data_IF_276292512176
#
_entry.id   IF_276292512176
#
_cell.length_a   1.000
_cell.length_b   1.000
_cell.length_c   1.000
_cell.angle_alpha   90.00
_cell.angle_beta   90.00
_cell.angle_gamma   90.00
#
_symmetry.space_group_name_H-M   'P 1'
#
loop_
_entity.id
_entity.type
_entity.pdbx_description
1 polymer ?
#
# COMPACT_ATOMS: atom_id res chain seq x y z
N UNK A 1 -13.50 -16.08 -13.93
CA UNK A 1 -13.43 -14.84 -15.05
C UNK A 1 -11.94 -14.93 -16.02
N UNK A 2 -11.91 -14.92 -16.83
CA UNK A 2 -10.41 -14.85 -17.61
C UNK A 2 -9.44 -14.65 -17.22
N UNK A 3 -9.44 -13.49 -16.17
CA UNK A 3 -8.01 -12.97 -15.70
C UNK A 3 -8.18 -13.63 -14.13
N UNK A 4 -8.98 -14.12 -13.41
CA UNK A 4 -9.17 -14.00 -12.24
C UNK A 4 -8.41 -15.32 -11.80
N UNK A 5 -8.98 -16.72 -12.30
CA UNK A 5 -8.64 -18.04 -12.18
C UNK A 5 -7.56 -18.42 -12.43
N UNK A 6 -6.53 -18.90 -12.15
CA UNK A 6 -5.03 -19.29 -12.72
C UNK A 6 -5.50 -20.83 -13.26
N UNK A 7 -5.98 -21.44 -13.48
CA UNK A 7 -6.29 -22.29 -14.53
C UNK A 7 -6.79 -21.78 -15.90
N UNK A 8 -7.57 -20.71 -15.67
CA UNK A 8 -8.15 -20.04 -17.15
C UNK A 8 -7.92 -18.69 -17.25
N UNK A 9 -6.48 -18.21 -17.24
CA UNK A 9 -6.03 -17.59 -17.20
C UNK A 9 -5.24 -17.39 -18.15
N UNK A 10 -5.68 -16.50 -19.54
CA UNK A 10 -4.94 -16.15 -20.44
C UNK A 10 -3.33 -15.72 -20.29
N UNK A 11 -2.56 -16.56 -20.17
CA UNK A 11 -1.07 -16.83 -20.40
C UNK A 11 -0.73 -18.37 -20.97
N UNK A 12 0.74 -18.57 -21.19
CA UNK A 12 1.15 -19.35 -21.75
C UNK A 12 1.00 -21.42 -20.48
N UNK A 13 0.63 -22.02 -21.44
CA UNK A 13 0.48 -22.77 -20.54
C UNK A 13 1.53 -23.66 -19.41
N UNK A 14 2.34 -23.30 -19.90
CA UNK A 14 4.10 -23.49 -19.07
C UNK A 14 3.49 -22.69 -17.37
N UNK A 15 2.91 -21.45 -17.55
CA UNK A 15 2.73 -21.15 -16.72
C UNK A 15 1.46 -21.73 -15.88
N UNK A 16 0.75 -22.77 -16.36
CA UNK A 16 -0.82 -22.81 -15.75
C UNK A 16 -0.29 -24.38 -14.71
N UNK A 17 0.61 -24.81 -14.97
CA UNK A 17 1.24 -25.98 -14.42
C UNK A 17 2.19 -26.51 -13.48
N UNK A 18 2.47 -25.24 -12.98
CA UNK A 18 3.88 -24.96 -11.74
C UNK A 18 3.13 -25.37 -10.46
N UNK A 19 1.87 -25.93 -9.99
CA UNK A 19 1.47 -27.02 -8.80
C UNK A 19 1.66 -28.09 -9.31
N UNK A 20 2.66 -29.02 -9.94
CA UNK A 20 3.07 -30.32 -10.07
C UNK A 20 3.99 -30.23 -8.85
N UNK A 21 3.26 -30.27 -7.71
CA UNK A 21 3.73 -31.32 -6.57
C UNK A 21 5.28 -30.41 -6.00
N UNK A 22 4.85 -30.56 -4.71
CA UNK A 22 6.00 -30.10 -3.67
C UNK A 22 6.64 -31.58 -3.67
N UNK A 23 7.55 -31.95 -3.83
CA UNK A 23 8.01 -32.95 -4.75
C UNK A 23 9.34 -33.43 -5.47
N UNK A 24 10.50 -32.54 -5.53
CA UNK A 24 11.37 -33.70 -5.88
C UNK A 24 12.49 -32.58 -5.30
N UNK A 25 13.48 -32.80 -4.18
CA UNK A 25 14.73 -32.39 -3.81
C UNK A 25 15.20 -32.57 -4.99
N UNK A 26 15.57 -31.38 -6.04
CA UNK A 26 16.47 -31.50 -6.90
C UNK A 26 17.95 -30.96 -6.65
N UNK A 27 19.08 -31.52 -6.36
CA UNK A 27 19.89 -30.93 -6.18
C UNK A 27 21.01 -29.91 -6.00
N UNK A 28 21.33 -29.23 -5.03
CA UNK A 28 22.31 -27.62 -5.18
C UNK A 28 22.61 -27.20 -6.57
N UNK A 29 23.12 -28.44 -7.19
CA UNK A 29 24.56 -28.17 -8.00
C UNK A 29 23.53 -27.12 -9.10
N UNK A 30 22.09 -27.03 -9.43
CA UNK A 30 21.66 -26.39 -10.79
C UNK A 30 21.34 -24.82 -10.52
N UNK A 31 21.92 -24.98 -9.45
CA UNK A 31 22.05 -23.29 -9.64
C UNK A 31 23.09 -21.95 -10.01
N UNK A 32 23.28 -22.73 -11.10
CA UNK A 32 24.49 -21.79 -12.08
C UNK A 32 23.53 -20.60 -13.25
N UNK A 33 22.07 -21.04 -13.12
CA UNK A 33 20.88 -20.18 -13.84
C UNK A 33 20.56 -18.84 -12.90
N UNK A 34 20.67 -17.61 -13.60
CA UNK A 34 19.84 -16.44 -12.69
C UNK A 34 18.83 -17.27 -11.98
N UNK A 35 18.00 -16.65 -10.58
CA UNK A 35 16.69 -16.90 -10.21
C UNK A 35 15.83 -15.96 -10.97
N UNK A 36 16.26 -15.72 -11.28
CA UNK A 36 15.23 -14.68 -12.61
C UNK A 36 14.59 -15.58 -13.60
N UNK A 37 15.64 -16.00 -14.29
CA UNK A 37 15.66 -17.45 -15.30
C UNK A 37 14.69 -18.23 -15.15
N UNK A 38 14.29 -18.74 -14.06
CA UNK A 38 13.05 -19.83 -13.92
C UNK A 38 11.62 -19.12 -13.98
N UNK A 39 11.49 -17.72 -14.01
CA UNK A 39 9.73 -17.59 -14.14
C UNK A 39 9.68 -17.13 -15.36
N UNK A 40 10.76 -17.20 -16.24
CA UNK A 40 10.36 -16.58 -17.41
C UNK A 40 10.84 -17.66 -18.72
N UNK A 41 9.40 -18.33 -19.37
CA UNK A 41 9.59 -18.95 -19.95
C UNK A 41 9.89 -18.47 -21.49
N UNK A 42 10.49 -19.43 -22.29
CA UNK A 42 10.78 -18.46 -23.82
C UNK A 42 9.75 -18.55 -24.61
N UNK A 43 9.72 -17.47 -25.20
CA UNK A 43 8.44 -17.85 -26.26
C UNK A 43 6.64 -17.43 -25.25
N UNK A 44 6.68 -17.39 -24.40
CA UNK A 44 5.48 -17.24 -22.94
C UNK A 44 4.44 -16.15 -23.51
N UNK A 45 4.82 -15.61 -24.51
CA UNK A 45 3.75 -14.48 -24.87
C UNK A 45 3.47 -14.83 -26.26
N UNK A 46 3.53 -15.99 -26.77
CA UNK A 46 3.06 -16.25 -28.09
C UNK A 46 1.18 -17.24 -28.08
N UNK A 47 1.19 -17.60 -27.09
CA UNK A 47 -0.16 -18.19 -26.69
C UNK A 47 -1.19 -17.12 -26.36
N UNK A 48 -0.55 -15.44 -26.30
CA UNK A 48 -1.56 -14.36 -25.92
C UNK A 48 -1.51 -13.55 -27.12
N UNK A 49 -0.82 -13.80 -27.98
CA UNK A 49 -0.58 -13.09 -29.42
C UNK A 49 -1.27 -13.21 -30.50
N UNK A 50 -1.12 -14.74 -30.37
CA UNK A 50 -2.37 -15.58 -31.17
C UNK A 50 -3.59 -15.51 -30.53
N UNK A 51 -4.04 -15.22 -29.87
CA UNK A 51 -5.50 -14.91 -29.11
C UNK A 51 -6.65 -14.51 -30.04
N UNK A 52 -7.73 -15.40 -30.02
CA UNK A 52 -8.75 -14.30 -31.04
C UNK A 52 -8.91 -12.71 -30.77
N UNK A 53 -8.87 -12.67 -29.30
CA UNK A 53 -9.00 -11.08 -29.33
C UNK A 53 -8.07 -10.21 -29.62
N UNK A 54 -6.69 -10.78 -30.10
CA UNK A 54 -5.92 -9.94 -30.44
C UNK A 54 -5.34 -10.23 -31.78
N UNK A 55 -6.80 -10.93 -32.51
CA UNK A 55 -6.67 -11.31 -33.64
C UNK A 55 -6.39 -10.26 -35.06
N UNK A 56 -5.42 -10.24 -35.46
CA UNK A 56 -5.38 -8.71 -36.62
C UNK A 56 -4.29 -7.90 -35.88
N UNK A 57 -3.41 -8.24 -34.97
CA UNK A 57 -2.75 -7.19 -34.34
C UNK A 57 -1.08 -7.49 -34.49
N UNK A 58 -0.40 -6.62 -35.54
CA UNK A 58 0.54 -6.73 -35.74
C UNK A 58 1.65 -6.15 -34.96
N UNK A 59 1.81 -7.21 -34.20
CA UNK A 59 2.94 -7.31 -32.85
C UNK A 59 4.54 -6.71 -33.44
N UNK A 60 4.75 -6.75 -34.23
CA UNK A 60 6.45 -6.54 -34.52
C UNK A 60 6.21 -5.23 -35.05
N UNK A 61 5.33 -4.67 -35.73
CA UNK A 61 4.75 -3.06 -35.94
C UNK A 61 4.23 -2.55 -35.40
N UNK A 62 4.02 -2.60 -34.09
CA UNK A 62 2.72 -2.35 -33.16
C UNK A 62 3.47 -1.14 -32.32
N UNK A 63 4.71 -0.92 -32.45
CA UNK A 63 5.83 0.42 -32.03
C UNK A 63 5.73 1.42 -33.01
N UNK A 64 5.00 1.20 -33.90
CA UNK A 64 5.29 1.77 -34.99
C UNK A 64 3.64 2.92 -35.64
N UNK A 65 2.61 1.71 -35.01
CA UNK A 65 1.23 2.30 -35.34
C UNK A 65 0.98 3.60 -34.12
N UNK A 66 0.08 4.60 -34.81
CA UNK A 66 -0.53 5.56 -33.79
C UNK A 66 -1.03 5.20 -32.66
N UNK A 67 -1.23 5.48 -31.47
CA UNK A 67 -1.81 5.01 -30.42
C UNK A 67 -3.41 5.77 -30.65
N UNK A 68 -4.00 4.98 -30.14
CA UNK A 68 -5.51 5.38 -30.61
C UNK A 68 -6.01 6.96 -29.52
N UNK A 69 -5.20 6.79 -28.47
CA UNK A 69 -4.84 8.21 -27.86
C UNK A 69 -3.85 8.61 -27.25
N UNK A 70 -3.57 10.11 -28.02
CA UNK A 70 -2.76 10.89 -27.85
C UNK A 70 -3.47 11.83 -26.92
N UNK A 71 -1.96 11.99 -26.38
CA UNK A 71 -2.67 12.93 -24.76
C UNK A 71 -2.40 14.72 -25.77
N UNK A 72 -3.20 15.58 -25.46
CA UNK A 72 -2.52 17.23 -26.12
C UNK A 72 -1.74 17.81 -24.94
N UNK A 73 -1.09 18.00 -25.46
CA UNK A 73 0.59 18.61 -24.79
C UNK A 73 1.32 19.83 -26.03
N UNK A 74 1.02 21.28 -25.49
CA UNK A 74 1.24 22.19 -26.71
C UNK A 74 2.41 22.42 -25.97
N UNK A 75 3.62 23.02 -26.92
CA UNK A 75 5.08 23.55 -26.35
C UNK A 75 5.41 24.12 -25.44
N UNK A 76 4.21 24.77 -25.26
CA UNK A 76 3.95 26.12 -24.00
C UNK A 76 3.54 25.51 -22.91
N UNK A 77 2.95 23.94 -22.83
CA UNK A 77 2.05 23.83 -21.70
C UNK A 77 3.24 22.48 -20.93
N UNK A 78 2.99 22.79 -19.70
CA UNK A 78 3.40 21.92 -19.02
C UNK A 78 2.80 20.66 -18.81
N UNK A 79 3.38 19.32 -19.18
CA UNK A 79 3.22 18.17 -18.83
C UNK A 79 2.71 17.70 -17.30
N UNK A 80 3.23 18.62 -16.65
CA UNK A 80 2.31 18.42 -15.10
C UNK A 80 0.56 18.30 -15.04
N UNK A 81 0.28 19.35 -15.99
CA UNK A 81 -1.34 18.57 -16.62
C UNK A 81 -1.80 17.33 -15.87
N UNK A 82 -1.59 16.62 -16.48
CA UNK A 82 -1.91 15.10 -16.25
C UNK A 82 -1.43 14.45 -15.16
N UNK A 83 -0.67 15.20 -13.92
CA UNK A 83 -0.51 14.60 -12.89
C UNK A 83 -1.26 15.37 -12.00
N UNK A 84 -1.88 14.44 -10.97
CA UNK A 84 -3.05 14.92 -9.77
C UNK A 84 -1.82 16.03 -9.16
N UNK A 85 -2.25 16.90 -8.10
CA UNK A 85 -1.51 18.07 -7.60
C UNK A 85 -1.15 17.23 -5.99
N UNK A 86 -0.02 17.91 -5.28
CA UNK A 86 0.24 17.13 -4.22
C UNK A 86 -0.29 17.04 -3.34
N UNK A 87 -1.43 17.95 -2.93
CA UNK A 87 -2.68 18.40 -1.99
C UNK A 87 -3.91 17.06 -2.25
N UNK A 88 -3.69 17.10 -3.89
CA UNK A 88 -4.48 15.91 -3.65
C UNK A 88 -4.02 14.79 -3.72
N UNK A 89 -3.03 14.21 -3.05
CA UNK A 89 -2.01 13.11 -2.52
C UNK A 89 -1.85 13.16 -1.21
N UNK A 90 -1.34 13.82 -0.69
CA UNK A 90 -1.16 14.20 0.46
C UNK A 90 -2.51 14.19 1.05
N UNK A 91 -3.50 14.08 0.55
CA UNK A 91 -4.95 13.97 1.41
C UNK A 91 -4.67 12.32 1.74
N UNK A 92 -4.22 11.30 1.56
CA UNK A 92 -3.70 10.27 1.81
C UNK A 92 -3.39 10.08 3.70
N UNK A 93 -3.58 10.98 4.72
CA UNK A 93 -3.53 11.53 5.57
C UNK A 93 -4.82 10.82 6.32
N UNK A 94 -6.04 10.98 5.38
CA UNK A 94 -6.91 10.20 5.85
C UNK A 94 -7.01 8.88 5.62
N UNK A 95 -5.52 8.21 5.14
CA UNK A 95 -5.71 6.25 5.17
C UNK A 95 -5.11 6.21 6.57
N UNK A 96 -3.81 7.22 7.26
CA UNK A 96 -3.38 7.52 8.40
C UNK A 96 -4.58 7.17 9.34
N UNK A 97 -5.19 8.36 9.10
CA UNK A 97 -6.19 8.83 10.49
C UNK A 97 -7.52 7.97 10.55
N UNK A 98 -7.83 7.19 9.64
CA UNK A 98 -9.03 6.68 9.36
C UNK A 98 -8.09 5.00 9.87
N UNK A 99 -7.12 4.48 9.44
CA UNK A 99 -6.29 3.28 9.51
C UNK A 99 -6.45 3.28 11.73
N UNK A 100 -5.92 4.22 12.34
CA UNK A 100 -5.37 4.68 13.73
C UNK A 100 -6.78 4.76 14.46
N UNK A 101 -7.98 5.91 13.69
CA UNK A 101 -9.20 5.85 14.56
C UNK A 101 -10.28 4.49 14.46
N UNK A 102 -9.64 3.38 13.32
CA UNK A 102 -10.25 2.23 13.41
C UNK A 102 -9.86 1.71 14.26
N UNK A 103 -8.56 1.35 14.41
CA UNK A 103 -7.57 1.12 15.80
C UNK A 103 -8.23 1.06 17.06
N UNK A 104 -8.02 2.22 17.35
CA UNK A 104 -8.56 2.72 18.96
C UNK A 104 -10.25 2.98 19.02
N UNK A 105 -11.13 2.50 18.20
CA UNK A 105 -12.37 2.30 18.43
C UNK A 105 -12.63 0.94 18.35
N UNK A 106 -11.36 -0.05 18.33
CA UNK A 106 -11.34 -1.38 18.61
C UNK A 106 -10.38 -1.97 19.74
N UNK A 107 -9.85 -1.10 19.90
CA UNK A 107 -9.40 -1.46 21.64
C UNK A 107 -10.11 -0.53 22.75
N UNK A 108 -11.01 -0.54 22.76
CA UNK A 108 -11.40 -0.54 24.27
C UNK A 108 -11.67 1.10 24.81
N UNK A 109 -11.34 1.32 25.86
CA UNK A 109 -10.58 2.20 27.06
C UNK A 109 -9.42 2.45 26.37
N UNK A 110 -9.31 3.17 25.25
CA UNK A 110 -7.90 3.84 25.06
C UNK A 110 -7.08 4.93 26.04
N UNK A 111 -6.05 4.75 26.50
CA UNK A 111 -5.38 5.88 27.25
C UNK A 111 -5.43 7.40 26.81
N UNK A 112 -5.82 8.40 27.43
CA UNK A 112 -6.01 9.18 26.06
C UNK A 112 -4.63 9.88 25.81
N UNK A 113 -3.51 10.08 26.22
CA UNK A 113 -1.93 10.13 25.85
C UNK A 113 -1.66 9.39 24.82
N UNK A 114 -1.81 7.77 24.90
CA UNK A 114 -1.30 6.69 23.39
C UNK A 114 -2.12 7.34 22.15
N UNK A 115 -3.97 7.88 22.90
CA UNK A 115 -4.69 8.27 21.51
C UNK A 115 -3.84 9.68 20.80
N UNK A 116 -3.75 10.17 21.91
CA UNK A 116 -2.92 11.75 21.32
C UNK A 116 -1.81 11.66 20.83
N UNK A 117 -0.68 10.79 20.95
CA UNK A 117 0.21 10.32 20.77
C UNK A 117 0.05 9.72 19.35
N UNK A 118 -0.99 8.91 19.04
CA UNK A 118 -1.05 8.03 18.07
C UNK A 118 -1.30 9.12 16.77
N UNK A 119 -2.66 10.03 17.43
CA UNK A 119 -3.40 10.41 16.49
C UNK A 119 -2.49 11.88 15.94
N UNK A 120 -1.79 12.56 16.95
CA UNK A 120 -0.90 14.24 17.39
C UNK A 120 -1.76 14.81 16.46
N UNK A 121 -1.95 15.95 15.11
CA UNK A 121 -2.74 16.77 14.96
C UNK A 121 -4.13 16.38 14.89
N UNK A 122 -4.15 15.24 14.43
CA UNK A 122 -5.87 14.63 14.07
C UNK A 122 -6.67 14.43 15.45
N UNK A 123 -5.97 14.83 16.51
CA UNK A 123 -6.48 14.24 18.40
C UNK A 123 -7.50 15.09 18.44
N UNK A 124 -7.35 16.93 17.94
CA UNK A 124 -8.77 17.38 18.72
C UNK A 124 -9.86 16.65 17.82
N UNK A 125 -9.47 16.90 16.62
CA UNK A 125 -10.90 16.12 15.37
C UNK A 125 -11.38 15.01 15.77
N UNK A 126 -10.64 13.98 16.38
CA UNK A 126 -11.13 12.38 16.69
C UNK A 126 -12.15 13.08 18.16
N UNK A 127 -11.29 13.41 19.26
CA UNK A 127 -12.57 14.08 20.24
C UNK A 127 -13.83 14.16 19.73
N UNK A 128 -13.60 15.61 19.06
CA UNK A 128 -14.94 16.23 18.69
C UNK A 128 -15.76 15.25 17.95
N UNK A 129 -15.41 14.46 17.08
CA UNK A 129 -15.87 13.58 16.30
C UNK A 129 -16.46 12.56 17.26
N UNK A 130 -15.72 12.05 18.28
CA UNK A 130 -16.48 10.89 19.31
C UNK A 130 -17.79 11.65 19.90
N UNK A 131 -17.72 12.96 20.39
CA UNK A 131 -18.53 13.68 21.33
C UNK A 131 -19.95 13.82 20.42
N UNK A 132 -19.31 14.16 19.22
CA UNK A 132 -20.43 14.57 17.94
C UNK A 132 -21.31 12.85 17.68
N UNK A 133 -20.42 11.87 18.45
CA UNK A 133 -21.81 10.77 17.72
C UNK A 133 -22.38 10.57 18.83
N UNK A 134 -21.53 10.76 19.99
CA UNK A 134 -22.49 10.31 21.44
C UNK A 134 -23.41 11.51 21.29
N UNK A 135 -23.20 12.64 21.01
CA UNK A 135 -24.85 13.34 20.60
C UNK A 135 -25.60 12.74 19.91
N UNK A 136 -25.12 12.51 18.88
CA UNK A 136 -26.25 11.76 17.99
C UNK A 136 -26.83 10.58 18.73
N UNK A 137 -25.89 9.78 18.80
CA UNK A 137 -26.50 8.52 19.62
C UNK A 137 -27.74 9.27 20.75
N UNK A 138 -27.42 10.04 21.40
CA UNK A 138 -28.20 10.17 22.39
C UNK A 138 -29.18 11.18 21.48
N UNK A 139 -29.34 11.64 20.67
CA UNK A 139 -30.81 12.38 20.25
C UNK A 139 -30.41 13.98 20.23
N UNK A 140 -29.46 14.44 21.29
CA UNK A 140 -29.21 15.88 21.79
C UNK A 140 -28.46 15.88 20.54
N UNK A 141 -27.93 16.45 19.60
CA UNK A 141 -27.38 17.11 18.67
C UNK A 141 -26.88 18.74 18.31
N UNK A 142 -27.95 19.39 18.76
CA UNK A 142 -28.24 20.51 18.91
C UNK A 142 -27.79 21.09 20.39
N UNK A 143 -27.29 20.31 21.65
CA UNK A 143 -27.25 20.93 22.51
C UNK A 143 -25.35 21.14 22.66
N UNK A 144 -24.82 21.57 23.43
CA UNK A 144 -23.32 22.02 23.59
C UNK A 144 -22.82 20.88 24.34
N UNK A 145 -21.48 21.09 24.35
CA UNK A 145 -20.75 19.99 24.58
C UNK A 145 -20.85 20.18 25.97
N UNK A 146 -20.94 21.36 26.93
CA UNK A 146 -21.13 21.56 28.07
C UNK A 146 -22.43 20.94 28.99
N UNK A 147 -23.04 21.09 27.88
CA UNK A 147 -24.25 20.44 28.28
C UNK A 147 -24.79 19.14 28.47
N UNK A 148 -23.94 18.68 27.34
CA UNK A 148 -23.51 16.84 27.60
C UNK A 148 -22.81 16.45 28.87
N UNK A 149 -21.62 17.43 29.15
CA UNK A 149 -21.38 17.41 30.59
C UNK A 149 -21.91 17.46 31.46
N UNK A 150 -22.68 18.43 31.80
CA UNK A 150 -23.78 18.73 32.76
C UNK A 150 -24.81 17.53 32.97
N UNK A 151 -25.27 16.67 31.89
CA UNK A 151 -25.88 15.49 31.82
C UNK A 151 -25.13 14.50 32.47
N UNK A 152 -23.65 14.00 32.05
CA UNK A 152 -22.87 12.97 32.39
C UNK A 152 -22.71 13.45 34.02
N UNK A 153 -23.20 14.33 34.50
CA UNK A 153 -22.47 14.81 35.84
C UNK A 153 -23.65 14.59 36.43
N UNK A 154 -24.96 14.74 36.51
CA UNK A 154 -26.09 14.62 36.50
C UNK A 154 -26.53 12.71 37.02
N UNK A 155 -26.39 12.47 36.16
CA UNK A 155 -26.75 10.83 36.22
C UNK A 155 -25.67 9.69 36.87
N UNK A 156 -24.43 10.63 37.17
CA UNK A 156 -23.08 10.09 37.52
C UNK A 156 -22.82 8.54 37.16
N UNK A 157 -22.70 7.96 38.09
CA UNK A 157 -22.22 6.38 37.82
C UNK A 157 -23.72 5.57 36.90
N UNK A 158 -24.86 6.07 36.95
CA UNK A 158 -26.48 5.60 36.35
C UNK A 158 -26.23 6.26 34.57
N UNK A 159 -25.07 6.88 34.32
CA UNK A 159 -24.68 7.94 33.09
C UNK A 159 -25.15 6.74 31.68
N UNK A 160 -24.34 5.36 32.40
CA UNK A 160 -24.32 4.02 31.61
C UNK A 160 -25.46 3.74 31.21
N UNK A 161 -26.31 3.46 31.95
CA UNK A 161 -27.25 2.99 31.89
C UNK A 161 -28.86 3.19 31.13
N UNK A 162 -28.35 5.34 31.54
CA UNK A 162 -29.50 5.83 31.08
C UNK A 162 -28.91 6.01 29.44
N UNK A 163 -27.71 6.12 29.06
CA UNK A 163 -27.42 6.61 27.94
C UNK A 163 -27.73 5.42 26.72
N UNK A 164 -27.45 3.98 27.65
CA UNK A 164 -27.75 2.80 26.65
C UNK A 164 -29.61 2.91 26.52
N UNK A 165 -30.35 2.90 27.47
CA UNK A 165 -31.76 3.09 27.53
C UNK A 165 -32.55 4.13 26.78
N UNK A 166 -31.45 5.33 26.31
CA UNK A 166 -31.65 6.65 25.67
C UNK A 166 -31.56 6.19 24.01
N UNK A 167 -30.33 5.89 23.87
CA UNK A 167 -29.89 4.43 22.65
C UNK A 167 -31.09 4.79 21.96
N UNK A 168 -31.53 3.24 22.87
CA UNK A 168 -32.81 2.56 22.48
C UNK A 168 -33.82 3.37 21.77
N UNK A 169 -33.97 4.24 22.51
CA UNK A 169 -35.06 5.47 22.47
C UNK A 169 -35.19 6.20 21.47
N UNK A 170 -33.78 6.97 21.01
CA UNK A 170 -33.68 7.19 19.99
C UNK A 170 -33.66 6.41 18.40
N UNK A 171 -33.17 5.60 18.21
CA UNK A 171 -32.92 4.01 17.56
C UNK A 171 -34.91 3.93 17.08
N UNK A 172 -35.42 3.84 18.15
CA UNK A 172 -36.86 3.36 18.14
C UNK A 172 -37.60 4.50 17.12
N UNK A 173 -37.58 5.96 17.36
CA UNK A 173 -37.89 7.37 17.31
C UNK A 173 -37.35 7.14 15.47
N UNK A 174 -36.24 7.01 15.07
CA UNK A 174 -35.37 7.20 14.02
C UNK A 174 -35.75 6.09 13.12
N UNK A 175 -36.55 4.75 13.45
CA UNK A 175 -36.97 3.78 12.58
C UNK A 175 -35.59 2.92 12.15
N UNK A 176 -34.78 3.02 13.53
CA UNK A 176 -33.67 2.25 13.00
C UNK A 176 -33.13 1.57 13.52
N UNK A 177 -32.96 -0.35 13.37
CA UNK A 177 -32.50 -1.39 14.01
C UNK A 177 -31.47 -0.94 14.60
N UNK A 178 -31.06 -1.31 15.48
CA UNK A 178 -29.61 -1.61 16.54
C UNK A 178 -28.57 -2.39 15.86
N UNK A 179 -27.50 -1.32 15.42
CA UNK A 179 -26.37 -2.36 14.64
C UNK A 179 -25.76 -2.90 15.55
N UNK A 180 -25.86 -4.13 15.95
CA UNK A 180 -25.37 -5.15 16.99
C UNK A 180 -24.11 -5.76 16.53
N UNK A 181 -23.76 -5.46 14.98
CA UNK A 181 -22.52 -6.07 14.40
C UNK A 181 -21.21 -5.06 14.05
N UNK A 182 -20.16 -4.90 14.41
CA UNK A 182 -19.41 -4.27 14.37
C UNK A 182 -18.58 -4.33 12.92
N UNK A 183 -18.66 -3.55 12.34
CA UNK A 183 -18.28 -3.49 10.44
C UNK A 183 -17.38 -4.24 10.45
N UNK A 184 -17.41 -5.26 9.02
CA UNK A 184 -16.37 -6.04 8.89
C UNK A 184 -15.02 -5.53 8.12
N UNK A 185 -14.09 -5.41 9.22
CA UNK A 185 -12.62 -4.82 8.94
C UNK A 185 -12.45 -5.36 7.44
N UNK A 186 -12.19 -4.38 6.71
CA UNK A 186 -11.45 -4.28 5.55
C UNK A 186 -10.41 -5.03 5.29
N UNK A 187 -9.95 -6.15 4.34
CA UNK A 187 -8.50 -6.88 4.02
C UNK A 187 -7.53 -5.93 3.62
N UNK A 188 -7.00 -4.73 4.25
CA UNK A 188 -5.53 -4.37 3.77
C UNK A 188 -4.18 -5.12 3.18
N UNK A 189 -4.11 -4.78 2.17
CA UNK A 189 -2.67 -5.45 1.46
C UNK A 189 -1.68 -5.85 2.58
N UNK A 190 -1.48 -7.13 2.23
CA UNK A 190 0.13 -7.65 3.09
C UNK A 190 1.03 -6.44 3.08
N UNK A 191 1.01 -6.09 4.06
CA UNK A 191 2.67 -4.90 4.23
C UNK A 191 2.98 -5.79 5.62
N UNK A 192 4.19 -5.09 5.52
CA UNK A 192 5.38 -5.43 6.78
C UNK A 192 4.73 -4.89 8.10
N UNK A 193 4.85 -6.26 9.29
CA UNK A 193 4.41 -5.12 10.74
C UNK A 193 4.92 -4.53 11.34
N UNK A 194 5.99 -4.07 10.92
CA UNK A 194 6.52 -2.41 11.17
C UNK A 194 6.30 -1.63 10.59
N UNK A 195 5.72 -1.64 9.27
CA UNK A 195 5.02 -0.68 8.67
C UNK A 195 4.12 -0.79 8.96
N UNK A 196 3.20 -0.92 9.94
CA UNK A 196 1.73 -0.87 9.97
C UNK A 196 1.51 -0.20 11.53
N UNK A 197 2.76 0.08 11.69
CA UNK A 197 2.82 0.61 13.48
C UNK A 197 2.60 1.93 13.11
N UNK A 198 1.88 2.84 13.45
CA UNK A 198 1.91 4.38 13.37
C UNK A 198 2.59 5.11 13.79
N UNK A 199 3.50 4.35 15.15
CA UNK A 199 4.76 5.52 15.40
C UNK A 199 5.96 5.30 15.02
N UNK A 200 6.30 4.10 14.98
CA UNK A 200 7.83 3.64 14.15
C UNK A 200 7.46 3.18 12.79
N UNK A 201 6.23 3.58 12.30
CA UNK A 201 6.67 2.93 10.74
C UNK A 201 7.33 3.93 9.91
N UNK A 202 7.40 4.84 10.06
CA UNK A 202 7.78 6.25 9.89
C UNK A 202 9.06 6.33 9.38
N UNK A 203 9.72 5.76 10.78
CA UNK A 203 11.23 5.47 11.24
C UNK A 203 11.93 4.54 10.27
N UNK A 204 11.02 3.41 10.94
CA UNK A 204 11.48 1.70 10.33
C UNK A 204 11.47 1.99 8.20
N UNK A 205 10.62 3.29 7.87
CA UNK A 205 11.01 3.43 6.07
C UNK A 205 11.84 3.87 5.99
N UNK A 206 12.29 5.08 6.75
CA UNK A 206 13.27 5.99 6.47
C UNK A 206 15.27 5.28 6.44
N UNK A 207 15.00 4.52 7.81
CA UNK A 207 16.14 3.55 8.21
C UNK A 207 16.53 2.64 6.35
N UNK A 208 15.28 2.05 6.18
CA UNK A 208 15.07 1.37 4.60
C UNK A 208 15.68 1.71 3.81
N UNK A 209 14.92 3.03 3.49
CA UNK A 209 15.76 4.07 2.83
C UNK A 209 17.17 4.42 2.57
N UNK A 210 17.55 4.60 3.97
CA UNK A 210 19.16 4.85 4.05
C UNK A 210 19.84 3.44 3.54
N UNK A 211 19.47 2.71 3.84
CA UNK A 211 20.35 1.08 3.57
C UNK A 211 20.30 0.50 2.45
N UNK A 212 19.32 1.21 1.60
CA UNK A 212 18.35 0.20 0.30
C UNK A 212 19.56 0.51 -0.47
N UNK A 213 20.29 1.26 -0.63
CA UNK A 213 21.94 1.26 -1.70
C UNK A 213 22.95 1.53 -0.93
N UNK A 214 23.11 1.11 0.33
CA UNK A 214 24.24 0.47 0.72
C UNK A 214 24.73 -0.51 0.39
N UNK A 215 25.96 -0.04 -0.92
CA UNK A 215 26.46 -1.52 -1.12
C UNK A 215 26.14 -1.80 -2.60
N UNK A 216 25.15 -0.89 -3.13
CA UNK A 216 25.14 -0.75 -4.57
C UNK A 216 25.77 -0.01 -5.51
N UNK A 217 27.14 -0.16 -5.99
CA UNK A 217 27.68 0.86 -6.66
C UNK A 217 27.65 0.46 -8.03
N UNK A 218 26.66 1.14 -8.48
CA UNK A 218 26.52 1.10 -10.48
C UNK A 218 27.69 1.26 -11.12
N UNK A 219 27.91 -0.43 -12.09
CA UNK A 219 28.99 -0.52 -12.37
C UNK A 219 28.75 -0.52 -14.09
N UNK A 220 28.91 0.40 -14.27
CA UNK A 220 28.73 0.72 -16.09
C UNK A 220 29.32 -0.33 -16.35
N UNK A 221 28.69 -0.99 -17.49
CA UNK A 221 29.38 -2.00 -18.45
C UNK A 221 30.58 -1.58 -18.99
N UNK A 222 31.62 -1.72 -19.23
CA UNK A 222 32.99 -1.43 -19.77
C UNK A 222 32.34 -1.17 -21.47
N UNK A 223 32.44 -0.12 -22.35
CA UNK A 223 32.17 -0.43 -23.79
C UNK A 223 33.18 -1.34 -24.40
N UNK A 224 32.54 -2.28 -24.93
CA UNK A 224 33.78 -3.71 -25.78
C UNK A 224 33.93 -2.82 -27.10
N UNK A 225 35.23 -2.66 -26.66
CA UNK A 225 36.13 -2.32 -28.05
C UNK A 225 36.65 -3.34 -28.85
N UNK A 226 35.87 -3.59 -29.45
CA UNK A 226 36.07 -4.54 -30.99
C UNK A 226 37.40 -4.41 -31.55
N UNK A 227 38.19 -5.54 -31.22
CA UNK A 227 39.85 -4.95 -31.89
C UNK A 227 39.27 -5.46 -33.77
N UNK A 228 40.34 -4.81 -34.35
CA UNK A 228 39.96 -5.18 -35.71
C UNK A 228 40.26 -6.62 -35.74
N UNK A 229 40.77 -7.22 -35.69
CA UNK A 229 41.10 -8.53 -35.46
C UNK A 229 39.96 -9.33 -34.71
N UNK A 230 38.91 -9.08 -34.57
CA UNK A 230 37.74 -9.73 -33.88
C UNK A 230 37.91 -10.53 -32.31
N UNK A 231 39.23 -10.09 -31.88
CA UNK A 231 39.18 -10.27 -30.66
C UNK A 231 38.59 -9.58 -29.54
N UNK A 232 38.37 -10.28 -28.36
CA UNK A 232 37.77 -9.44 -27.28
C UNK A 232 38.66 -9.11 -25.97
N UNK A 233 39.09 -8.28 -26.21
CA UNK A 233 40.73 -7.91 -24.93
C UNK A 233 39.01 -7.21 -23.38
N UNK A 234 39.15 -7.88 -22.84
CA UNK A 234 38.76 -7.50 -21.13
C UNK A 234 39.83 -6.67 -20.60
N UNK A 235 40.15 -5.71 -20.31
CA UNK A 235 41.27 -5.23 -19.43
C UNK A 235 40.32 -5.16 -18.24
N UNK A 236 41.04 -6.22 -17.41
CA UNK A 236 41.00 -5.92 -16.26
C UNK A 236 41.60 -5.16 -15.28
N UNK A 237 40.82 -4.35 -14.34
CA UNK A 237 41.54 -3.09 -13.45
C UNK A 237 41.48 -3.99 -11.92
N UNK A 238 42.02 -4.24 -11.05
CA UNK A 238 42.26 -4.28 -9.53
C UNK A 238 40.79 -3.17 -8.92
N UNK A 239 40.58 -3.65 -7.96
CA UNK A 239 39.60 -3.59 -6.86
C UNK A 239 39.99 -2.67 -5.80
N UNK A 240 39.24 -1.63 -5.83
CA UNK A 240 39.50 -0.52 -4.64
C UNK A 240 39.00 -1.16 -3.62
N UNK A 241 39.14 -1.68 -2.12
CA UNK A 241 38.59 -2.22 -1.66
C UNK A 241 38.04 -0.93 -0.89
N UNK A 242 36.54 -1.53 -0.15
CA UNK A 242 35.62 -0.66 0.67
C UNK A 242 36.69 0.47 1.29
N UNK A 243 36.17 1.72 1.36
CA UNK A 243 36.04 2.96 2.30
C UNK A 243 36.22 2.73 3.68
N UNK A 244 36.55 2.72 4.46
CA UNK A 244 36.14 2.89 5.86
C UNK A 244 34.89 3.61 6.75
N UNK A 245 34.00 3.33 6.83
CA UNK A 245 32.91 4.45 7.31
C UNK A 245 33.04 4.79 8.61
N UNK A 246 34.32 6.38 8.58
CA UNK A 246 34.25 6.63 9.95
C UNK A 246 32.61 6.83 10.79
N UNK A 247 32.85 6.55 12.05
CA UNK A 247 31.59 6.17 12.63
C UNK A 247 31.88 7.32 13.43
N UNK A 248 30.85 8.27 13.44
CA UNK A 248 30.97 9.82 14.52
C UNK A 248 31.07 9.17 15.73
N UNK A 249 31.93 9.79 16.34
CA UNK A 249 31.66 9.36 17.95
C UNK A 249 31.24 10.71 18.47
N UNK A 250 30.22 10.72 19.39
CA UNK A 250 29.62 11.04 20.54
C UNK A 250 28.86 12.52 20.27
#
# INVERSE_FOLDING_TARGET
>A
GILTDKEVRLSSRQYRHTERGLGRRLSAASQTASPLARHVYANGAEEIKSHQFFRGIPWSQMHLMQPPFVPRVRENQSITKYFEDEKDIETDDSSSFLSIKERLESEGEVAEERARALLGAHYDRWVGERIAREKRELGIEDCSDGELQRIKEHFGADYEAWKADRIIQVCEERGAEPLTSKPKKEKKRPRDRLLRDPLVGKKVMEIRKKGAFFGYTYRRPKPITLGQDGSRSRQGSRRPTILPVQGDES
#
